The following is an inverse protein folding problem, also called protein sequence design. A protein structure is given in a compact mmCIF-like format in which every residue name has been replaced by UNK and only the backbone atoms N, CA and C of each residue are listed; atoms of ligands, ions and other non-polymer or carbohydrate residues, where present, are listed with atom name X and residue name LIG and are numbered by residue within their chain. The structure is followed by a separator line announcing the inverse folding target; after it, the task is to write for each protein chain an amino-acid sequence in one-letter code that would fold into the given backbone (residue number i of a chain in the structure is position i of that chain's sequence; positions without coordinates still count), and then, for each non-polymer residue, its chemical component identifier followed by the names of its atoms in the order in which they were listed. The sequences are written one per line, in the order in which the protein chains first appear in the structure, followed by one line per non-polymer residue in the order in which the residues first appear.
data_IF_281592830691
#
_entry.id   IF_281592830691
#
_cell.length_a   1.000
_cell.length_b   1.000
_cell.length_c   1.000
_cell.angle_alpha   90.00
_cell.angle_beta   90.00
_cell.angle_gamma   90.00
#
_symmetry.space_group_name_H-M   'P 1'
#
loop_
_entity.id
_entity.type
_entity.pdbx_description
1 polymer ?
#
# COMPACT_ATOMS: atom_id res chain seq x y z
N UNK A 1 -43.54 -0.74 -12.45
CA UNK A 1 -42.45 -0.41 -13.16
C UNK A 1 -41.55 0.56 -12.25
N UNK A 2 -41.81 1.75 -12.13
CA UNK A 2 -40.63 2.48 -11.71
C UNK A 2 -40.37 2.74 -9.97
N UNK A 3 -41.44 1.71 -9.23
CA UNK A 3 -40.58 1.00 -8.57
C UNK A 3 -39.82 -0.09 -8.25
N UNK A 4 -39.76 -0.95 -8.94
CA UNK A 4 -39.26 -2.08 -9.76
C UNK A 4 -38.06 -1.79 -10.16
N UNK A 5 -37.72 -0.32 -11.30
CA UNK A 5 -36.50 0.24 -11.71
C UNK A 5 -35.71 0.67 -10.44
N UNK A 6 -36.41 1.32 -9.46
CA UNK A 6 -35.92 1.79 -8.26
C UNK A 6 -34.61 0.54 -7.22
N UNK A 7 -35.28 -0.48 -7.52
CA UNK A 7 -35.28 -1.05 -6.23
C UNK A 7 -33.64 -1.73 -6.74
N UNK A 8 -33.74 -2.45 -8.33
CA UNK A 8 -32.80 -2.90 -8.76
C UNK A 8 -32.23 -1.92 -9.10
N UNK A 9 -31.81 -0.43 -9.27
CA UNK A 9 -31.19 0.29 -9.01
C UNK A 9 -30.34 0.19 -7.49
N UNK A 10 -30.81 0.18 -6.56
CA UNK A 10 -30.41 -0.05 -5.06
C UNK A 10 -29.88 -1.07 -5.02
N UNK A 11 -30.07 -2.45 -5.40
CA UNK A 11 -29.53 -3.41 -5.25
C UNK A 11 -27.79 -3.42 -5.80
N UNK A 12 -27.73 -2.47 -7.32
CA UNK A 12 -26.64 -2.78 -8.03
C UNK A 12 -25.99 -2.09 -7.07
N UNK A 13 -26.41 -0.93 -6.46
CA UNK A 13 -25.43 0.14 -5.99
C UNK A 13 -24.91 -0.25 -4.66
N UNK A 14 -26.03 -1.07 -3.61
CA UNK A 14 -25.31 -1.89 -2.45
C UNK A 14 -24.64 -3.70 -2.80
N UNK A 15 -23.97 -3.91 -4.13
CA UNK A 15 -22.95 -4.53 -4.04
C UNK A 15 -22.03 -4.33 -5.14
N UNK A 16 -21.59 -2.30 -5.49
CA UNK A 16 -20.44 -1.95 -5.03
C UNK A 16 -18.89 -2.13 -3.77
N UNK A 17 -18.51 -2.70 -3.94
CA UNK A 17 -17.30 -3.04 -3.27
C UNK A 17 -16.76 -1.80 -3.65
N UNK A 18 -16.30 -0.93 -2.56
CA UNK A 18 -15.47 0.60 -2.72
C UNK A 18 -14.52 -0.30 -2.76
N UNK A 19 -13.71 0.13 -3.89
CA UNK A 19 -12.11 -0.31 -4.35
C UNK A 19 -11.32 0.95 -3.23
N UNK A 20 -11.30 0.35 -1.80
CA UNK A 20 -9.97 1.48 -0.62
C UNK A 20 -8.90 0.56 -1.03
N UNK A 21 -7.92 1.09 -0.21
CA UNK A 21 -6.51 0.49 -0.56
C UNK A 21 -6.83 -0.72 0.47
N UNK A 22 -5.60 -1.81 0.36
CA UNK A 22 -5.68 -2.59 1.01
C UNK A 22 -5.28 -2.92 2.83
N UNK A 23 -5.88 -3.03 3.54
CA UNK A 23 -5.25 -3.06 5.15
C UNK A 23 -4.48 -4.46 5.01
N UNK A 24 -3.59 -4.21 5.86
CA UNK A 24 -2.47 -5.31 6.55
C UNK A 24 -3.39 -6.15 7.24
N UNK A 25 -2.70 -7.55 6.73
CA UNK A 25 -3.41 -8.50 8.19
C UNK A 25 -3.07 -8.69 9.24
N UNK A 26 -3.92 -8.58 10.28
CA UNK A 26 -4.17 -8.12 11.64
C UNK A 26 -2.51 -9.29 12.29
N UNK A 27 -1.46 -8.69 13.00
CA UNK A 27 -0.76 -9.61 13.63
C UNK A 27 -1.15 -9.47 15.25
N UNK A 28 -1.24 -10.92 16.02
CA UNK A 28 -1.42 -11.28 17.13
C UNK A 28 0.03 -10.47 18.18
N UNK A 29 -0.33 -9.80 19.20
CA UNK A 29 0.36 -9.14 19.99
C UNK A 29 1.08 -10.50 21.01
N UNK A 30 1.92 -10.44 21.80
CA UNK A 30 3.70 -9.64 21.14
C UNK A 30 3.73 -10.06 19.92
N UNK A 31 4.48 -9.55 19.04
CA UNK A 31 4.94 -9.81 17.34
C UNK A 31 6.38 -9.47 17.45
N UNK A 32 6.97 -10.32 16.57
CA UNK A 32 8.71 -10.16 15.43
C UNK A 32 8.35 -10.44 14.17
N UNK A 33 8.55 -8.92 13.50
CA UNK A 33 9.23 -9.48 11.70
C UNK A 33 10.33 -9.95 11.53
N UNK A 34 10.65 -11.25 10.91
CA UNK A 34 11.89 -11.38 10.34
C UNK A 34 11.76 -11.12 9.39
N UNK A 35 12.96 -10.50 8.75
CA UNK A 35 13.68 -10.26 7.46
C UNK A 35 14.76 -10.84 6.68
N UNK A 36 15.05 -12.07 7.20
CA UNK A 36 16.22 -12.97 7.43
C UNK A 36 15.57 -13.51 5.31
N UNK A 37 14.42 -13.75 4.99
CA UNK A 37 14.03 -13.97 3.60
C UNK A 37 14.41 -12.64 2.63
N UNK A 38 15.00 -11.55 3.14
CA UNK A 38 14.67 -10.42 2.19
C UNK A 38 15.94 -10.86 1.57
N UNK A 39 16.40 -10.99 0.30
CA UNK A 39 17.73 -11.14 -0.63
C UNK A 39 17.68 -9.68 -1.58
N UNK A 40 17.02 -8.82 -1.18
CA UNK A 40 17.08 -7.80 -2.20
C UNK A 40 16.05 -8.37 -3.77
N UNK A 41 15.46 -9.49 -3.79
CA UNK A 41 14.91 -9.94 -5.26
C UNK A 41 13.21 -10.34 -4.48
N UNK A 42 12.71 -9.91 -2.68
CA UNK A 42 11.41 -10.12 -2.77
C UNK A 42 10.29 -9.43 -2.97
N UNK A 43 9.57 -9.93 -3.87
CA UNK A 43 7.97 -9.19 -3.97
C UNK A 43 6.87 -8.67 -3.36
N UNK A 44 7.08 -9.77 -2.31
CA UNK A 44 6.23 -9.91 -1.65
C UNK A 44 6.08 -9.50 -0.08
N UNK A 45 5.01 -8.53 0.76
CA UNK A 45 5.21 -8.58 1.77
C UNK A 45 5.11 -9.69 2.75
N UNK A 46 5.41 -9.54 4.19
CA UNK A 46 4.75 -10.52 5.14
C UNK A 46 4.01 -10.18 5.39
N UNK A 47 2.89 -10.70 6.23
CA UNK A 47 1.69 -10.60 6.85
C UNK A 47 1.97 -9.34 8.09
N UNK A 48 0.59 -8.43 8.04
CA UNK A 48 0.88 -7.78 8.56
C UNK A 48 1.68 -6.06 8.23
N UNK A 49 2.02 -6.19 6.83
CA UNK A 49 2.63 -5.45 5.92
C UNK A 49 2.12 -5.15 4.60
N UNK A 50 1.76 -3.60 4.75
CA UNK A 50 1.33 -3.24 3.23
C UNK A 50 2.13 -1.94 2.40
N UNK A 51 1.88 -2.18 1.53
CA UNK A 51 2.34 -0.54 0.48
C UNK A 51 1.74 0.47 0.60
N UNK A 52 1.94 1.38 0.27
CA UNK A 52 1.33 2.50 -0.28
C UNK A 52 1.20 3.54 -0.82
N UNK A 53 0.80 3.79 -1.75
CA UNK A 53 0.95 5.77 -2.75
C UNK A 53 0.11 6.38 -2.05
N UNK A 54 0.70 7.54 -1.69
CA UNK A 54 0.37 8.98 -0.85
C UNK A 54 -0.23 9.72 -2.14
N UNK A 55 -0.90 10.53 -1.88
CA UNK A 55 -1.09 11.68 -2.79
C UNK A 55 -0.39 12.86 -2.52
N UNK A 56 0.43 13.37 -4.08
CA UNK A 56 0.75 14.53 -3.27
C UNK A 56 2.83 14.60 -3.64
N UNK A 57 3.22 15.33 -3.29
CA UNK A 57 4.98 15.33 -3.20
C UNK A 57 5.32 16.01 -1.85
N UNK A 58 6.38 15.40 -1.78
CA UNK A 58 7.42 16.02 -0.63
C UNK A 58 7.74 17.12 -0.61
N UNK A 59 7.23 17.94 1.00
CA UNK A 59 7.01 19.11 1.24
C UNK A 59 7.82 18.89 2.99
N UNK A 60 7.75 20.05 3.44
CA UNK A 60 7.97 20.14 4.68
C UNK A 60 6.90 20.06 5.51
N UNK A 61 5.64 19.51 5.16
CA UNK A 61 4.49 19.60 6.17
C UNK A 61 4.53 18.34 6.15
N UNK A 62 3.98 18.00 7.21
CA UNK A 62 3.12 16.27 7.34
C UNK A 62 2.04 15.85 6.65
N UNK A 63 2.32 14.87 5.45
CA UNK A 63 1.15 14.62 4.46
C UNK A 63 -0.04 13.80 5.34
N UNK A 64 -1.03 14.17 5.58
CA UNK A 64 -2.49 14.20 5.77
C UNK A 64 -3.41 13.10 5.51
N UNK A 65 -3.13 13.20 3.92
CA UNK A 65 -3.83 13.01 3.02
C UNK A 65 -4.00 11.30 3.03
N UNK A 66 -5.56 10.47 2.46
CA UNK A 66 -5.34 9.52 2.43
C UNK A 66 -4.41 8.83 0.97
N UNK A 67 -4.19 7.33 1.44
CA UNK A 67 -3.26 6.49 0.22
C UNK A 67 -4.10 6.43 -0.85
N UNK A 68 -3.35 6.94 -1.84
CA UNK A 68 -4.41 6.51 -2.81
C UNK A 68 -4.37 5.27 -3.91
N UNK A 69 -3.38 4.49 -3.28
CA UNK A 69 -4.02 3.42 -3.62
C UNK A 69 -2.60 2.15 -2.88
N UNK A 70 -2.79 0.74 -3.32
CA UNK A 70 -1.73 -0.22 -2.96
C UNK A 70 -0.34 -0.02 -3.70
N UNK A 71 0.64 -0.27 -3.13
CA UNK A 71 1.78 -0.28 -4.03
C UNK A 71 2.76 -1.78 -3.73
N UNK A 72 2.92 -2.76 -4.58
CA UNK A 72 3.79 -3.91 -4.85
C UNK A 72 5.28 -3.80 -4.24
N UNK A 73 5.43 -4.53 -3.17
CA UNK A 73 6.90 -4.52 -2.83
C UNK A 73 7.93 -4.84 -4.44
N UNK A 74 9.07 -4.19 -3.87
CA UNK A 74 10.11 -4.41 -5.28
C UNK A 74 11.07 -4.65 -5.26
N UNK A 75 12.38 -5.52 -5.59
CA UNK A 75 13.47 -5.76 -5.69
C UNK A 75 14.11 -3.89 -5.62
N UNK A 76 15.25 -3.93 -4.55
CA UNK A 76 15.83 -2.42 -4.55
C UNK A 76 17.21 -2.98 -4.55
N UNK A 77 18.01 -1.73 -4.59
CA UNK A 77 19.34 -1.95 -4.84
C UNK A 77 19.96 -0.71 -4.61
N UNK A 78 21.35 -0.08 -3.83
CA UNK A 78 21.57 1.04 -3.67
C UNK A 78 21.83 1.96 -5.27
N UNK A 79 21.53 1.51 -6.57
CA UNK A 79 21.16 2.23 -7.67
C UNK A 79 19.85 2.37 -7.54
N UNK A 80 18.56 2.19 -7.29
CA UNK A 80 17.45 2.03 -7.11
C UNK A 80 17.20 4.15 -6.79
N UNK A 81 16.72 4.61 -8.02
CA UNK A 81 16.36 5.89 -7.97
C UNK A 81 14.63 6.05 -8.02
N UNK A 82 13.78 5.35 -8.16
CA UNK A 82 12.36 5.01 -8.67
C UNK A 82 11.55 5.33 -7.06
N UNK A 83 10.47 6.23 -7.09
CA UNK A 83 9.83 5.82 -6.15
C UNK A 83 8.98 4.65 -6.03
N UNK A 84 9.08 4.12 -4.59
CA UNK A 84 9.16 2.80 -4.10
C UNK A 84 9.16 2.19 -2.76
N UNK A 85 8.69 1.32 -2.38
CA UNK A 85 8.91 -0.02 -1.55
C UNK A 85 9.48 -0.43 -1.99
N UNK A 86 10.53 -0.96 -1.40
CA UNK A 86 11.58 -2.17 -1.72
C UNK A 86 11.92 -3.15 -1.02
N UNK A 87 12.43 -4.24 -1.21
CA UNK A 87 13.27 -5.06 -0.23
C UNK A 87 14.67 -4.11 -0.55
N UNK A 88 15.66 -4.34 0.28
CA UNK A 88 16.43 -3.82 0.51
C UNK A 88 17.71 -4.67 0.98
N UNK A 89 17.70 -6.17 0.81
CA UNK A 89 18.24 -7.09 1.16
C UNK A 89 18.27 -7.22 3.07
N UNK A 90 17.42 -7.78 3.49
CA UNK A 90 17.23 -8.12 4.98
C UNK A 90 16.20 -6.89 5.89
N UNK A 91 15.50 -6.07 4.88
CA UNK A 91 15.22 -4.87 5.58
C UNK A 91 14.26 -4.56 4.23
N UNK A 92 12.74 -4.36 4.55
CA UNK A 92 11.57 -3.17 4.04
C UNK A 92 12.70 -1.77 3.77
N UNK A 93 12.70 -1.14 2.58
CA UNK A 93 12.82 0.57 2.64
C UNK A 93 11.95 1.04 1.86
N UNK A 94 11.93 2.49 1.79
CA UNK A 94 10.94 3.41 1.17
C UNK A 94 11.75 4.61 0.16
N UNK A 95 11.73 4.14 -0.92
CA UNK A 95 11.80 6.09 -1.35
C UNK A 95 10.95 6.83 -2.29
N UNK A 96 11.09 7.66 -1.23
CA UNK A 96 10.30 8.98 -2.07
C UNK A 96 11.09 10.33 -3.05
N UNK A 97 10.45 10.16 -4.24
CA UNK A 97 11.09 11.16 -5.08
C UNK A 97 10.07 12.63 -4.79
N UNK A 98 10.64 13.37 -5.57
CA UNK A 98 10.19 14.66 -5.60
C UNK A 98 8.35 14.96 -5.76
N UNK A 99 7.47 14.25 -6.76
CA UNK A 99 6.32 13.76 -6.71
C UNK A 99 6.09 12.62 -6.86
N UNK A 100 7.11 11.76 -5.74
CA UNK A 100 6.19 10.38 -6.05
C UNK A 100 6.05 10.34 -4.22
N UNK A 101 5.39 10.16 -3.78
CA UNK A 101 5.61 9.80 -2.15
C UNK A 101 5.11 8.17 -1.99
N UNK A 102 5.45 7.18 -1.36
CA UNK A 102 5.18 6.52 -0.54
C UNK A 102 5.15 5.67 0.74
N UNK A 103 4.89 5.19 1.29
CA UNK A 103 4.72 4.70 2.66
C UNK A 103 4.27 3.06 2.99
N UNK A 104 4.64 2.74 4.08
CA UNK A 104 4.52 1.05 4.38
C UNK A 104 4.15 1.12 5.81
N UNK A 105 3.35 0.08 6.06
CA UNK A 105 2.87 -0.10 7.99
C UNK A 105 2.42 -1.42 7.49
#
# INVERSE_FOLDING_TARGET
MKNSLTLLAILFLLSLEGFGQSDPTPQPLPYTQDFSSFTGSSTTYPAGIQGWRLTGSTSSSYNTSEAEGDVLLRPGTNSTTGAGVYDMNGKIGMLNTATGLRSFA
#
